data_IF_042041493181
#
_entry.id   IF_042041493181
#
_cell.length_a   1.000
_cell.length_b   1.000
_cell.length_c   1.000
_cell.angle_alpha   90.00
_cell.angle_beta   90.00
_cell.angle_gamma   90.00
#
_symmetry.space_group_name_H-M   'P 1'
#
loop_
_entity.id
_entity.type
_entity.pdbx_description
1 polymer ?
#
# COMPACT_ATOMS: atom_id res chain seq x y z
N UNK A 1 1.04 -9.39 30.60
CA UNK A 1 -0.12 -8.96 29.49
C UNK A 1 -0.29 -7.88 28.61
N UNK A 2 0.25 -7.51 27.05
CA UNK A 2 0.59 -6.55 26.38
C UNK A 2 -1.08 -5.68 26.43
N UNK A 3 -0.77 -4.39 27.26
CA UNK A 3 -2.15 -3.65 26.89
C UNK A 3 -2.01 -3.50 25.52
N UNK A 4 -3.07 -3.45 24.61
CA UNK A 4 -3.58 -3.27 23.60
C UNK A 4 -4.31 -1.62 23.58
N UNK A 5 -4.36 -0.89 24.59
CA UNK A 5 -5.28 0.24 24.61
C UNK A 5 -4.11 1.07 24.33
N UNK A 6 -2.89 1.20 24.71
CA UNK A 6 -1.81 1.85 24.00
C UNK A 6 -1.30 1.79 23.64
N UNK A 7 -1.98 0.93 22.36
CA UNK A 7 -1.20 0.49 20.80
C UNK A 7 -2.26 1.30 19.87
N UNK A 8 -3.52 1.37 20.44
CA UNK A 8 -5.33 1.62 19.62
C UNK A 8 -4.46 2.50 18.69
N UNK A 9 -3.76 4.08 19.29
CA UNK A 9 -3.71 5.15 18.78
C UNK A 9 -2.95 4.93 17.20
N UNK A 10 -2.11 4.34 17.36
CA UNK A 10 -1.12 3.50 16.32
C UNK A 10 -1.75 3.43 15.27
N UNK A 11 -3.09 2.12 15.67
CA UNK A 11 -3.58 1.60 14.50
C UNK A 11 -4.41 3.05 13.84
N UNK A 12 -5.35 3.14 14.67
CA UNK A 12 -6.01 4.29 14.10
C UNK A 12 -4.96 5.29 13.03
N UNK A 13 -4.26 5.41 13.68
CA UNK A 13 -3.75 5.97 12.91
C UNK A 13 -2.96 5.47 11.48
N UNK A 14 -2.40 4.80 11.66
CA UNK A 14 -1.87 3.94 10.69
C UNK A 14 -2.96 3.41 9.58
N UNK A 15 -4.37 3.46 9.96
CA UNK A 15 -5.71 3.15 8.91
C UNK A 15 -6.02 4.55 8.33
N UNK A 16 -6.23 5.74 8.92
CA UNK A 16 -5.94 7.09 8.31
C UNK A 16 -5.01 7.23 7.13
N UNK A 17 -3.70 6.99 7.43
CA UNK A 17 -2.92 7.31 6.27
C UNK A 17 -2.77 6.18 5.44
N UNK A 18 -2.91 4.68 5.73
CA UNK A 18 -3.35 3.53 4.84
C UNK A 18 -4.08 4.29 4.00
N UNK A 19 -5.66 4.40 4.77
CA UNK A 19 -6.74 4.95 4.05
C UNK A 19 -6.30 6.35 2.52
N UNK A 20 -5.33 7.19 2.95
CA UNK A 20 -5.04 7.78 2.04
C UNK A 20 -4.15 7.30 0.90
N UNK A 21 -3.11 6.55 1.14
CA UNK A 21 -2.49 5.89 0.68
C UNK A 21 -3.54 5.07 -1.04
N UNK A 22 -4.34 4.49 -0.12
CA UNK A 22 -4.79 3.13 -0.68
C UNK A 22 -5.61 4.10 -2.01
N UNK A 23 -6.28 5.43 -1.60
CA UNK A 23 -7.00 6.30 -2.74
C UNK A 23 -5.80 6.57 -3.49
N UNK A 24 -4.44 7.29 -3.25
CA UNK A 24 -3.64 7.44 -4.13
C UNK A 24 -2.88 6.68 -5.15
N UNK A 25 -3.16 5.47 -4.51
CA UNK A 25 -2.40 4.29 -5.51
C UNK A 25 -3.64 4.04 -6.51
N UNK A 26 -4.71 3.67 -6.21
CA UNK A 26 -5.73 3.31 -6.46
C UNK A 26 -5.79 4.36 -8.10
N UNK A 27 -6.01 5.85 -7.97
CA UNK A 27 -6.39 6.65 -8.72
C UNK A 27 -5.02 6.24 -9.86
N UNK A 28 -3.76 6.35 -9.63
CA UNK A 28 -2.43 5.84 -10.08
C UNK A 28 -2.25 4.85 -11.08
N UNK A 29 -2.97 3.60 -10.59
CA UNK A 29 -3.67 2.51 -11.44
C UNK A 29 -4.56 2.49 -12.46
N UNK A 30 -5.23 3.06 -12.04
CA UNK A 30 -6.67 3.47 -12.89
C UNK A 30 -6.42 4.02 -14.13
N UNK A 31 -5.48 5.17 -14.11
CA UNK A 31 -4.49 6.40 -14.67
C UNK A 31 -3.43 5.56 -15.85
N UNK A 32 -3.19 4.48 -15.64
CA UNK A 32 -2.03 3.41 -16.08
C UNK A 32 -2.86 2.66 -16.84
N UNK A 33 -4.03 2.28 -16.26
CA UNK A 33 -4.84 0.85 -16.78
C UNK A 33 -5.55 1.52 -18.28
N UNK A 34 -6.75 2.60 -17.72
CA UNK A 34 -7.22 3.08 -18.73
C UNK A 34 -6.89 4.34 -19.58
N UNK A 35 -5.59 4.82 -19.57
CA UNK A 35 -5.27 6.14 -19.63
C UNK A 35 -5.15 5.84 -21.84
N UNK A 36 -4.60 4.55 -22.01
CA UNK A 36 -4.75 4.29 -23.61
C UNK A 36 -6.19 3.94 -23.94
N UNK A 37 -6.83 3.76 -23.43
CA UNK A 37 -8.42 3.57 -23.60
C UNK A 37 -9.06 4.56 -23.97
N UNK A 38 -9.06 5.36 -22.87
CA UNK A 38 -9.55 7.05 -23.15
C UNK A 38 -9.14 7.48 -23.83
N UNK A 39 -7.86 7.77 -24.21
CA UNK A 39 -6.85 7.86 -24.66
C UNK A 39 -7.08 7.72 -26.49
N UNK A 40 -7.62 7.04 -27.00
CA UNK A 40 -8.07 6.38 -28.14
C UNK A 40 -9.31 6.26 -28.53
N UNK A 41 -10.45 6.93 -27.76
CA UNK A 41 -11.80 7.47 -27.57
C UNK A 41 -12.11 5.96 -27.66
N UNK A 42 -11.92 4.68 -27.41
CA UNK A 42 -12.70 3.75 -27.28
C UNK A 42 -13.69 3.63 -26.08
N UNK A 43 -13.66 4.51 -24.95
CA UNK A 43 -14.25 4.34 -23.58
C UNK A 43 -13.97 5.78 -23.19
N UNK A 44 -15.64 6.65 -22.79
CA UNK A 44 -15.57 7.87 -22.08
C UNK A 44 -14.79 8.03 -20.77
N UNK A 45 -14.69 9.22 -20.42
CA UNK A 45 -13.70 9.03 -18.90
C UNK A 45 -14.84 8.44 -18.04
N UNK A 46 -16.21 9.38 -18.17
CA UNK A 46 -17.59 8.72 -17.00
C UNK A 46 -17.49 7.17 -17.01
N UNK A 47 -17.37 6.26 -18.08
CA UNK A 47 -17.75 4.76 -18.07
C UNK A 47 -16.43 4.01 -17.87
N UNK A 48 -15.01 4.80 -17.86
CA UNK A 48 -13.40 4.37 -17.18
C UNK A 48 -13.56 4.32 -16.05
N UNK A 49 -13.96 5.26 -15.62
CA UNK A 49 -14.46 5.50 -14.08
C UNK A 49 -15.45 4.81 -13.72
N UNK A 50 -16.67 4.59 -13.95
CA UNK A 50 -17.79 3.34 -13.15
C UNK A 50 -16.98 1.99 -13.23
N UNK A 51 -16.64 1.67 -14.56
CA UNK A 51 -16.14 0.05 -14.99
C UNK A 51 -14.57 0.09 -13.74
N UNK A 52 -13.74 1.06 -13.64
CA UNK A 52 -12.73 1.03 -12.58
C UNK A 52 -12.61 0.64 -11.58
N UNK A 53 -13.98 1.26 -10.77
CA UNK A 53 -14.86 0.91 -9.39
C UNK A 53 -15.01 -0.17 -9.21
N UNK A 54 -15.84 -1.05 -9.86
CA UNK A 54 -16.40 -1.97 -9.80
C UNK A 54 -15.32 -3.25 -9.90
N UNK A 55 -14.53 -3.32 -10.96
CA UNK A 55 -13.60 -3.95 -11.57
C UNK A 55 -11.83 -3.89 -9.97
N UNK A 56 -11.88 -3.12 -9.93
CA UNK A 56 -10.90 -2.91 -9.27
C UNK A 56 -11.20 -3.19 -6.97
N UNK A 57 -12.58 -2.76 -7.00
CA UNK A 57 -13.13 -3.13 -5.77
C UNK A 57 -13.03 -4.72 -5.95
N UNK A 58 -13.79 -5.02 -6.73
CA UNK A 58 -14.01 -6.80 -6.79
C UNK A 58 -12.62 -7.52 -6.97
N UNK A 59 -11.31 -7.04 -7.63
CA UNK A 59 -10.26 -7.69 -7.51
C UNK A 59 -9.71 -7.64 -5.81
N UNK A 60 -9.75 -6.37 -5.31
CA UNK A 60 -9.29 -6.26 -4.22
C UNK A 60 -9.78 -7.02 -3.12
N UNK A 61 -10.82 -7.08 -3.16
CA UNK A 61 -11.90 -8.18 -2.13
C UNK A 61 -11.92 -9.38 -2.58
N UNK A 62 -11.54 -10.30 -3.95
CA UNK A 62 -11.08 -11.58 -4.06
C UNK A 62 -9.73 -12.09 -3.98
N UNK A 63 -8.63 -11.12 -4.23
CA UNK A 63 -7.61 -11.36 -4.61
C UNK A 63 -6.70 -10.94 -3.21
N UNK A 64 -7.04 -9.87 -2.61
CA UNK A 64 -6.01 -9.29 -1.70
C UNK A 64 -5.78 -10.02 -0.31
N UNK A 65 -6.44 -10.51 0.12
CA UNK A 65 -6.35 -11.49 1.25
C UNK A 65 -5.45 -12.34 1.07
N UNK A 66 -5.11 -13.16 -0.38
CA UNK A 66 -4.11 -14.50 -0.78
C UNK A 66 -2.79 -13.44 -1.25
N UNK A 67 -2.67 -12.34 -1.65
CA UNK A 67 -1.49 -11.73 -2.49
C UNK A 67 -0.76 -10.64 -0.97
N UNK A 68 -1.78 -10.26 0.18
CA UNK A 68 -1.18 -9.65 1.42
C UNK A 68 -0.50 -10.83 1.90
N UNK A 69 -1.22 -11.88 2.36
CA UNK A 69 -0.33 -13.33 2.82
C UNK A 69 1.00 -13.70 2.42
N UNK A 70 1.15 -13.54 1.10
CA UNK A 70 2.70 -13.87 0.32
C UNK A 70 3.47 -12.69 0.55
N UNK A 71 3.06 -11.52 0.19
CA UNK A 71 3.90 -10.69 0.91
C UNK A 71 4.27 -10.20 2.00
N UNK A 72 3.38 -10.66 3.32
CA UNK A 72 4.14 -10.41 4.69
C UNK A 72 5.14 -11.43 4.20
N UNK A 73 4.36 -12.80 4.41
CA UNK A 73 5.89 -13.92 4.73
C UNK A 73 6.87 -13.36 3.92
N UNK A 74 7.06 -13.10 2.85
CA UNK A 74 7.96 -12.90 2.12
C UNK A 74 9.07 -12.33 2.27
N UNK A 75 8.74 -11.00 3.77
CA UNK A 75 9.29 -9.54 3.68
C UNK A 75 9.60 -9.94 5.21
N UNK A 76 8.84 -9.88 6.19
CA UNK A 76 8.66 -10.14 7.34
C UNK A 76 8.70 -11.69 7.99
N UNK A 77 9.47 -11.93 9.11
CA UNK A 77 9.64 -13.33 9.96
C UNK A 77 8.79 -12.53 11.21
N UNK A 78 8.24 -12.61 11.44
CA UNK A 78 7.27 -12.41 12.82
C UNK A 78 7.84 -12.95 14.36
N UNK A 79 8.34 -14.29 13.55
CA UNK A 79 9.08 -14.56 14.95
C UNK A 79 10.15 -14.41 15.67
N UNK A 80 10.77 -13.10 14.46
CA UNK A 80 11.98 -12.67 14.99
C UNK A 80 11.71 -11.30 15.78
N UNK A 81 10.33 -10.77 16.03
CA UNK A 81 9.79 -9.72 16.73
C UNK A 81 9.20 -10.22 17.89
N UNK A 82 8.63 -11.59 18.68
CA UNK A 82 8.46 -12.02 19.22
C UNK A 82 8.18 -11.25 20.65
N UNK A 83 9.71 -10.58 20.91
CA UNK A 83 9.72 -9.70 22.24
C UNK A 83 9.71 -8.47 21.90
N UNK A 84 9.64 -7.80 20.77
CA UNK A 84 9.83 -6.76 20.24
C UNK A 84 8.44 -6.24 19.30
N UNK A 85 7.78 -6.55 19.36
CA UNK A 85 6.49 -6.11 18.88
C UNK A 85 6.19 -4.31 19.15
N UNK A 86 6.26 -4.04 19.80
CA UNK A 86 5.96 -2.45 19.71
C UNK A 86 6.88 -1.16 18.54
N UNK A 87 8.32 -2.17 17.96
CA UNK A 87 8.63 -1.65 17.48
C UNK A 87 8.76 -1.90 16.17
N UNK A 88 7.90 -3.26 15.67
CA UNK A 88 7.75 -3.86 14.34
C UNK A 88 6.48 -2.68 13.90
N UNK A 89 5.69 -2.28 14.63
CA UNK A 89 4.23 -1.62 14.59
C UNK A 89 4.64 -0.24 14.50
N UNK A 90 5.44 0.35 14.72
CA UNK A 90 6.28 1.91 14.94
C UNK A 90 7.04 1.74 13.15
N UNK A 91 7.74 0.67 12.73
CA UNK A 91 8.09 0.71 11.80
C UNK A 91 7.38 0.68 10.17
N UNK A 92 6.03 -0.31 11.00
CA UNK A 92 4.88 -0.46 9.57
C UNK A 92 4.74 0.97 9.71
N UNK A 93 4.00 2.02 10.49
CA UNK A 93 3.97 3.04 10.52
C UNK A 93 4.53 4.26 9.86
N UNK A 94 6.20 3.87 10.36
CA UNK A 94 7.00 4.94 9.84
C UNK A 94 7.27 4.42 8.47
N UNK A 95 7.02 3.34 7.34
CA UNK A 95 7.11 2.90 6.43
C UNK A 95 5.75 3.63 5.65
N UNK A 96 4.71 3.55 6.24
CA UNK A 96 4.08 4.48 5.57
C UNK A 96 3.21 5.60 5.07
N UNK A 97 4.15 6.52 6.41
CA UNK A 97 4.54 8.18 6.01
C UNK A 97 5.64 8.26 5.08
N UNK A 98 6.90 7.38 4.98
CA UNK A 98 7.43 7.56 4.03
C UNK A 98 7.00 6.90 3.00
N UNK A 99 6.31 6.71 2.41
CA UNK A 99 5.49 6.74 1.28
C UNK A 99 4.86 7.69 0.66
N UNK A 100 4.15 8.23 1.37
CA UNK A 100 3.34 9.17 1.29
C UNK A 100 4.07 10.39 1.10
N UNK A 101 4.93 10.79 1.03
CA UNK A 101 6.32 11.73 0.95
C UNK A 101 6.67 11.47 -0.27
N UNK A 102 7.41 9.92 -1.04
CA UNK A 102 7.56 10.70 -2.21
C UNK A 102 6.58 10.89 -3.14
N UNK A 103 6.48 11.91 -4.36
CA UNK A 103 5.68 12.10 -5.24
C UNK A 103 5.34 10.80 -5.86
N UNK A 104 3.83 10.75 -6.03
CA UNK A 104 3.36 9.83 -7.02
C UNK A 104 3.53 9.67 -8.24
N UNK A 105 4.78 10.17 -9.04
CA UNK A 105 5.33 9.97 -10.07
C UNK A 105 6.48 9.27 -10.68
N UNK A 106 6.72 8.13 -10.03
CA UNK A 106 7.58 7.35 -10.24
C UNK A 106 7.22 5.98 -10.33
N UNK A 107 7.15 5.33 -11.85
CA UNK A 107 6.82 3.74 -12.21
C UNK A 107 7.82 2.87 -11.05
N UNK A 108 6.87 1.88 -11.20
CA UNK A 108 8.04 0.97 -10.56
C UNK A 108 9.44 0.31 -10.81
N UNK A 109 10.16 1.14 -11.29
CA UNK A 109 11.55 1.07 -11.56
C UNK A 109 12.26 1.57 -10.51
N UNK A 110 11.45 2.56 -9.76
CA UNK A 110 12.32 3.41 -8.78
C UNK A 110 11.51 2.95 -7.40
N UNK A 111 11.08 2.43 -7.57
CA UNK A 111 10.02 2.09 -5.78
C UNK A 111 11.15 0.65 -5.60
N UNK A 112 11.53 -0.23 -6.24
CA UNK A 112 12.80 -0.91 -6.30
C UNK A 112 13.58 -0.42 -5.89
N UNK A 113 14.30 0.82 -5.80
CA UNK A 113 15.54 1.80 -5.96
C UNK A 113 15.74 2.44 -4.48
N UNK A 114 14.27 2.78 -4.19
CA UNK A 114 13.73 3.30 -2.88
C UNK A 114 13.75 2.21 -2.03
N UNK A 115 13.19 0.82 -1.75
CA UNK A 115 13.24 0.10 -0.99
C UNK A 115 14.92 -0.54 -0.66
N UNK A 116 15.33 -0.46 -2.16
CA UNK A 116 17.15 -0.58 -1.42
C UNK A 116 17.92 0.44 -0.67
N UNK A 117 17.55 1.70 -0.97
CA UNK A 117 18.02 2.68 -0.10
C UNK A 117 17.03 3.17 0.86
N UNK A 118 15.97 2.91 1.24
CA UNK A 118 15.63 3.30 2.64
C UNK A 118 15.57 1.82 3.48
N UNK A 119 16.44 0.13 3.04
CA UNK A 119 16.50 -0.84 4.28
C UNK A 119 18.65 -0.46 4.03
N UNK A 120 19.02 0.19 3.95
CA UNK A 120 20.21 0.89 4.77
C UNK A 120 20.55 1.14 5.93
N UNK A 121 20.08 0.13 7.13
CA UNK A 121 20.26 -0.34 8.01
C UNK A 121 20.13 -1.18 8.44
N UNK A 122 20.88 -2.38 8.73
CA UNK A 122 20.28 -3.83 9.73
C UNK A 122 20.38 -4.81 9.11
N UNK A 123 21.29 -5.02 7.78
CA UNK A 123 22.37 -6.49 8.00
C UNK A 123 23.74 -5.88 7.56
#
# INVERSE_FOLDING_TARGET
>A
MVDLQEYLWMVILGFVIAFILAFSVGANDVANSFGTAVGSGVVTLRQACILASIFETLGSMLLGAKVGETIRKGIIDVNLYNETVPVLMAGEVSAMVGTYTIPCTIPYPVLYHTLYYTIPCTI
#
